data_IF_709298450524
#
_entry.id   IF_709298450524
#
_cell.length_a   1.000
_cell.length_b   1.000
_cell.length_c   1.000
_cell.angle_alpha   90.00
_cell.angle_beta   90.00
_cell.angle_gamma   90.00
#
_symmetry.space_group_name_H-M   'P 1'
#
loop_
_entity.id
_entity.type
_entity.pdbx_description
1 polymer ?
#
# COMPACT_ATOMS: atom_id res chain seq x y z
N UNK A 1 -8.52 30.46 23.61
CA UNK A 1 -7.43 29.57 23.60
C UNK A 1 -7.63 28.15 23.24
N UNK A 2 -7.42 27.60 22.30
CA UNK A 2 -7.15 27.49 20.45
C UNK A 2 -5.90 26.32 20.14
N UNK A 3 -7.41 25.41 19.99
CA UNK A 3 -6.75 24.19 19.19
C UNK A 3 -7.62 23.68 18.22
N UNK A 4 -8.63 24.41 17.48
CA UNK A 4 -9.14 24.08 16.36
C UNK A 4 -8.51 25.18 14.87
N UNK A 5 -7.87 24.37 14.30
CA UNK A 5 -7.25 25.73 13.27
C UNK A 5 -6.28 24.64 12.72
N UNK A 6 -5.73 23.46 13.03
CA UNK A 6 -4.52 23.27 11.78
C UNK A 6 -4.62 21.89 11.36
N UNK A 7 -5.86 21.11 11.15
CA UNK A 7 -6.30 20.15 10.37
C UNK A 7 -6.50 20.56 8.91
N UNK A 8 -7.16 21.72 8.81
CA UNK A 8 -7.88 21.87 7.37
C UNK A 8 -7.32 23.22 6.90
N UNK A 9 -5.92 23.56 6.70
CA UNK A 9 -5.05 24.01 5.68
C UNK A 9 -4.00 23.84 4.90
N UNK A 10 -3.99 22.52 4.71
CA UNK A 10 -2.59 21.96 3.78
C UNK A 10 -3.29 20.42 3.70
N UNK A 11 -4.06 20.09 2.97
CA UNK A 11 -4.40 18.42 2.36
C UNK A 11 -2.72 18.07 2.29
N UNK A 12 -1.76 17.69 3.93
CA UNK A 12 -0.86 16.76 3.93
C UNK A 12 -1.45 15.20 3.49
N UNK A 13 -1.70 15.61 1.99
CA UNK A 13 -0.62 14.76 1.20
C UNK A 13 0.22 13.06 2.08
N UNK A 14 -0.22 11.97 1.70
CA UNK A 14 -0.22 11.55 2.28
C UNK A 14 1.78 10.68 2.40
N UNK A 15 2.40 11.81 3.10
CA UNK A 15 3.26 11.67 3.86
C UNK A 15 3.67 10.35 4.76
N UNK A 16 2.12 9.24 4.93
CA UNK A 16 2.01 8.33 5.49
C UNK A 16 1.98 7.27 3.74
N UNK A 17 2.43 7.99 3.09
CA UNK A 17 3.00 6.78 2.09
C UNK A 17 3.27 4.92 2.31
N UNK A 18 2.41 4.20 2.18
CA UNK A 18 2.80 2.64 2.60
C UNK A 18 2.88 2.29 4.13
N UNK A 19 3.89 2.89 5.05
CA UNK A 19 4.53 2.79 6.46
C UNK A 19 2.97 2.84 7.26
N UNK A 20 1.68 3.18 6.97
CA UNK A 20 0.50 2.47 7.59
C UNK A 20 0.13 1.25 7.46
N UNK A 21 -0.21 0.63 5.41
CA UNK A 21 0.02 -0.47 4.72
C UNK A 21 0.83 -1.66 5.57
N UNK A 22 2.36 -1.06 5.70
CA UNK A 22 3.21 -2.61 5.65
C UNK A 22 2.98 -2.60 6.99
N UNK A 23 3.20 -1.91 8.82
CA UNK A 23 2.52 -2.08 9.96
C UNK A 23 1.93 -3.13 9.80
N UNK A 24 0.18 -2.99 9.19
CA UNK A 24 -0.39 -4.10 8.99
C UNK A 24 -0.08 -5.59 8.65
N UNK A 25 0.59 -5.36 7.70
CA UNK A 25 1.46 -7.33 6.98
C UNK A 25 2.02 -7.96 8.04
N UNK A 26 3.04 -7.46 9.15
CA UNK A 26 3.53 -7.95 9.56
C UNK A 26 3.35 -9.24 10.38
N UNK A 27 1.74 -9.91 10.48
CA UNK A 27 0.90 -10.58 10.85
C UNK A 27 0.41 -11.17 9.67
N UNK A 28 0.84 -12.01 8.93
CA UNK A 28 0.00 -13.32 8.88
C UNK A 28 0.73 -14.22 7.69
N UNK A 29 0.89 -15.25 8.44
CA UNK A 29 1.74 -16.32 7.42
C UNK A 29 0.75 -17.06 6.38
N UNK A 30 1.01 -17.58 5.43
CA UNK A 30 0.59 -18.17 4.44
C UNK A 30 -0.60 -18.12 4.01
N UNK A 31 -1.21 -17.94 2.95
CA UNK A 31 -2.09 -18.67 1.89
C UNK A 31 -1.57 -18.40 0.52
N UNK A 32 -0.89 -20.16 -0.24
CA UNK A 32 -0.90 -20.13 -1.80
C UNK A 32 -1.84 -19.90 -2.71
N UNK A 33 -1.22 -19.47 -3.66
CA UNK A 33 -1.72 -18.90 -4.91
C UNK A 33 -2.47 -17.58 -5.15
N UNK A 34 -2.93 -16.92 -4.21
CA UNK A 34 -3.19 -15.62 -4.38
C UNK A 34 -3.16 -14.06 -3.10
N UNK A 35 -1.63 -15.10 -2.99
CA UNK A 35 -0.89 -13.52 -1.47
C UNK A 35 -0.74 -12.53 -1.86
N UNK A 36 -1.30 -11.38 -1.26
CA UNK A 36 -0.53 -9.97 -1.79
C UNK A 36 0.90 -10.12 -1.35
N UNK A 37 1.07 -10.63 -0.71
CA UNK A 37 3.01 -10.65 0.94
C UNK A 37 3.63 -9.96 -0.19
N UNK A 38 3.76 -11.21 -1.46
CA UNK A 38 5.39 -10.50 -2.65
C UNK A 38 4.89 -8.96 -3.16
N UNK A 39 3.99 -8.54 -3.71
CA UNK A 39 3.66 -7.16 -3.77
C UNK A 39 3.71 -6.17 -2.64
N UNK A 40 3.33 -6.66 -1.41
CA UNK A 40 3.72 -5.54 -0.51
C UNK A 40 5.13 -5.27 0.14
N UNK A 41 6.24 -6.78 -0.26
CA UNK A 41 7.26 -6.52 -0.21
C UNK A 41 7.73 -5.77 -0.70
N UNK A 42 7.55 -5.77 -2.02
CA UNK A 42 7.84 -5.00 -3.29
C UNK A 42 7.68 -3.34 -3.16
N UNK A 43 6.80 -3.09 -2.84
CA UNK A 43 6.01 -2.00 -2.24
C UNK A 43 6.99 -1.30 -1.15
N UNK A 44 7.62 -1.98 -0.24
CA UNK A 44 8.47 -1.69 0.90
C UNK A 44 10.00 -1.58 0.44
N UNK A 45 10.34 -2.00 -0.68
CA UNK A 45 11.78 -2.02 -1.09
C UNK A 45 11.82 -1.00 -2.01
N UNK A 46 10.13 -0.87 -2.70
CA UNK A 46 10.79 0.56 -3.61
C UNK A 46 10.50 1.83 -3.17
N UNK A 47 10.01 2.00 -1.46
CA UNK A 47 9.81 2.72 -1.16
C UNK A 47 11.43 3.42 -0.15
N UNK A 48 11.92 1.96 0.03
CA UNK A 48 13.45 2.13 0.34
C UNK A 48 14.02 2.84 -0.37
N UNK A 49 14.33 2.32 -1.41
CA UNK A 49 14.96 2.60 -2.53
C UNK A 49 14.36 4.12 -2.95
N UNK A 50 13.31 4.50 -2.78
CA UNK A 50 13.20 6.21 -2.76
C UNK A 50 13.81 7.14 -1.60
N UNK A 51 14.03 6.50 -0.47
CA UNK A 51 14.29 7.47 0.76
C UNK A 51 15.73 6.97 0.60
N UNK A 52 16.44 6.41 -0.48
CA UNK A 52 18.25 6.39 -0.23
C UNK A 52 18.64 6.70 -1.96
N UNK A 53 17.59 7.39 -2.20
CA UNK A 53 18.09 7.88 -3.73
C UNK A 53 18.20 7.25 -4.62
N UNK A 54 17.80 6.03 -4.68
CA UNK A 54 18.28 5.14 -5.80
C UNK A 54 17.61 5.00 -6.96
N UNK A 55 16.03 5.73 -6.48
CA UNK A 55 14.88 5.83 -7.16
C UNK A 55 14.21 7.46 -6.81
N UNK A 56 13.70 8.58 -8.85
CA UNK A 56 13.42 9.22 -8.34
C UNK A 56 11.82 9.57 -8.26
N UNK A 57 11.32 10.63 -7.51
CA UNK A 57 9.87 10.61 -7.47
C UNK A 57 9.11 10.40 -8.64
N UNK A 58 9.81 10.09 -10.00
CA UNK A 58 8.98 10.32 -11.17
C UNK A 58 8.69 8.42 -11.58
N UNK A 59 9.86 7.65 -11.19
CA UNK A 59 9.78 6.25 -11.47
C UNK A 59 9.35 5.81 -10.16
N UNK A 60 9.86 6.25 -8.90
CA UNK A 60 8.94 5.70 -7.63
C UNK A 60 7.10 6.05 -8.10
N UNK A 61 6.78 6.76 -8.22
CA UNK A 61 4.98 7.26 -8.58
C UNK A 61 4.38 6.09 -9.79
N UNK A 62 5.45 5.55 -10.43
CA UNK A 62 4.69 4.67 -11.80
C UNK A 62 4.97 3.21 -11.64
N UNK A 63 5.96 3.08 -10.87
CA UNK A 63 5.79 1.88 -9.99
C UNK A 63 5.31 1.94 -8.83
N UNK A 64 5.12 2.16 -8.19
CA UNK A 64 4.02 2.01 -6.78
C UNK A 64 2.68 2.63 -7.44
N UNK A 65 2.20 2.88 -8.29
CA UNK A 65 0.92 3.12 -9.07
C UNK A 65 0.52 1.54 -9.45
N UNK A 66 1.57 0.93 -10.25
CA UNK A 66 1.73 -0.45 -11.17
C UNK A 66 1.57 -1.89 -9.94
N UNK A 67 2.38 -0.92 -8.81
CA UNK A 67 2.16 -2.41 -7.55
C UNK A 67 0.71 -2.26 -7.02
N UNK A 68 0.36 -1.08 -7.01
CA UNK A 68 -1.44 -0.59 -6.17
C UNK A 68 -2.55 -1.19 -7.35
N UNK A 69 -2.13 -1.16 -8.65
CA UNK A 69 -3.07 -1.41 -9.04
C UNK A 69 -3.13 -3.37 -9.47
N UNK A 70 -2.08 -3.81 -8.95
CA UNK A 70 -2.06 -5.46 -8.97
C UNK A 70 -2.55 -5.74 -7.58
N UNK A 71 -2.32 -5.27 -6.60
CA UNK A 71 -2.78 -5.14 -5.06
C UNK A 71 -3.97 -4.81 -5.51
N UNK A 72 -4.61 -4.28 -6.04
CA UNK A 72 -6.65 -3.91 -6.10
C UNK A 72 -6.98 -4.89 -6.59
N UNK A 73 -6.51 -5.47 -8.18
CA UNK A 73 -7.06 -6.78 -8.93
C UNK A 73 -6.79 -8.05 -7.88
N UNK A 74 -5.86 -8.20 -7.18
CA UNK A 74 -6.26 -9.54 -5.89
C UNK A 74 -6.75 -9.43 -5.20
N UNK A 75 -6.83 -7.57 -4.85
CA UNK A 75 -8.06 -8.01 -3.50
C UNK A 75 -9.90 -7.90 -3.61
N UNK A 76 -9.66 -7.46 -5.14
CA UNK A 76 -11.41 -7.33 -5.71
C UNK A 76 -11.66 -9.16 -6.08
N UNK A 77 -10.54 -9.90 -6.85
CA UNK A 77 -10.67 -11.38 -6.81
C UNK A 77 -11.03 -12.01 -5.29
N UNK A 78 -10.26 -11.85 -4.70
CA UNK A 78 -10.45 -12.16 -3.21
C UNK A 78 -11.75 -12.01 -2.45
N UNK A 79 -12.24 -10.91 -2.39
CA UNK A 79 -13.44 -10.69 -2.02
C UNK A 79 -14.57 -11.31 -3.25
N UNK A 80 -14.56 -11.35 -4.39
CA UNK A 80 -15.65 -12.17 -5.02
C UNK A 80 -15.68 -13.38 -4.81
N UNK A 81 -14.20 -14.51 -4.24
CA UNK A 81 -14.30 -15.67 -4.01
C UNK A 81 -15.03 -15.94 -2.78
N UNK A 82 -14.73 -15.00 -1.76
CA UNK A 82 -15.31 -15.45 -0.34
C UNK A 82 -16.91 -14.97 -0.76
N UNK A 83 -18.06 -14.11 -1.66
CA UNK A 83 -19.02 -14.08 -1.84
C UNK A 83 -19.73 -15.20 -2.03
N UNK A 84 -18.94 -15.91 -3.32
CA UNK A 84 -19.24 -17.02 -4.30
C UNK A 84 -19.47 -18.19 -2.87
N UNK A 85 -18.01 -18.28 -2.14
CA UNK A 85 -17.77 -19.50 -1.03
C UNK A 85 -18.87 -19.21 -0.21
N UNK A 86 -20.15 -18.03 0.36
CA UNK A 86 -21.19 -17.53 1.33
C UNK A 86 -22.45 -17.96 1.05
N UNK A 87 -22.58 -18.32 -0.37
CA UNK A 87 -24.15 -18.32 -1.16
C UNK A 87 -24.08 -19.70 -1.51
#
# INVERSE_FOLDING_TARGET
>A
MGLVGTILTLPFAPVRGVGWVVDKVRQVAEDEYYDPGPIQEELVKLEQARVEGQVDEEEFARREEELLHRLEEISAYRLQQQREAES
#
